data_IF_764159811467
#
_entry.id   IF_764159811467
#
_cell.length_a   1.000
_cell.length_b   1.000
_cell.length_c   1.000
_cell.angle_alpha   90.00
_cell.angle_beta   90.00
_cell.angle_gamma   90.00
#
_symmetry.space_group_name_H-M   'P 1'
#
loop_
_entity.id
_entity.type
_entity.pdbx_description
1 polymer ?
#
# COMPACT_ATOMS: atom_id res chain seq x y z
N UNK A 1 -4.64 14.97 3.93
CA UNK A 1 -5.57 13.52 3.77
C UNK A 1 -4.84 12.70 3.62
N UNK A 2 -4.72 11.89 4.78
CA UNK A 2 -4.21 10.57 4.76
C UNK A 2 -4.62 9.84 4.16
N UNK A 3 -3.72 8.90 3.54
CA UNK A 3 -5.05 7.59 3.05
C UNK A 3 -4.75 6.38 4.09
N UNK A 4 -5.87 5.61 4.84
CA UNK A 4 -5.56 4.68 5.86
C UNK A 4 -5.45 3.16 5.15
N UNK A 5 -5.20 2.97 3.81
CA UNK A 5 -5.32 1.68 3.59
C UNK A 5 -3.45 1.66 3.32
N UNK A 6 -3.71 -0.11 3.11
CA UNK A 6 -2.44 -0.94 3.10
C UNK A 6 -1.59 -0.39 1.95
N UNK A 7 -0.52 -0.66 1.63
CA UNK A 7 0.42 -0.16 0.52
C UNK A 7 -0.17 -0.95 -0.67
N UNK A 8 -1.06 -2.16 -0.61
CA UNK A 8 -1.48 -2.83 -1.61
C UNK A 8 -2.89 -1.92 -2.20
N UNK A 9 -3.33 -1.31 -1.16
CA UNK A 9 -4.98 -0.85 -1.75
C UNK A 9 -4.27 1.00 -2.41
N UNK A 10 -3.50 1.27 -1.94
CA UNK A 10 -2.64 2.57 -2.42
C UNK A 10 -1.97 2.14 -3.21
N UNK A 11 -1.54 1.29 -4.05
CA UNK A 11 -1.03 0.94 -5.34
C UNK A 11 -1.90 0.05 -6.09
N UNK A 12 -3.04 -0.06 -5.77
CA UNK A 12 -4.08 -1.01 -6.55
C UNK A 12 -5.00 0.54 -6.68
N UNK A 13 -5.32 1.59 -5.45
CA UNK A 13 -6.26 2.33 -6.22
C UNK A 13 -5.63 3.20 -7.06
N UNK A 14 -4.09 3.76 -7.03
CA UNK A 14 -3.31 4.50 -8.09
C UNK A 14 -3.31 3.93 -9.48
N UNK A 15 -2.93 2.70 -9.60
CA UNK A 15 -3.17 1.81 -10.98
C UNK A 15 -4.15 2.09 -11.31
N UNK A 16 -5.48 1.99 -11.25
CA UNK A 16 -6.94 2.27 -11.34
C UNK A 16 -7.46 3.24 -11.67
N UNK A 17 -6.91 4.45 -11.02
CA UNK A 17 -6.81 5.64 -11.40
C UNK A 17 -6.25 6.31 -12.44
N UNK A 18 -5.04 6.09 -12.74
CA UNK A 18 -4.52 6.58 -13.34
C UNK A 18 -4.92 6.00 -14.88
N UNK A 19 -5.04 4.30 -14.66
CA UNK A 19 -5.40 3.87 -15.72
C UNK A 19 -7.02 4.36 -16.34
N UNK A 20 -7.81 4.81 -15.23
CA UNK A 20 -9.10 5.26 -16.14
C UNK A 20 -8.53 6.95 -16.29
N UNK A 21 -7.67 7.84 -15.99
CA UNK A 21 -7.13 8.99 -16.48
C UNK A 21 -6.70 8.86 -17.94
N UNK A 22 -5.62 7.50 -18.07
CA UNK A 22 -5.10 7.59 -19.59
C UNK A 22 -6.48 7.05 -20.49
N UNK A 23 -7.39 6.45 -20.39
CA UNK A 23 -8.46 6.19 -20.97
C UNK A 23 -9.36 6.91 -21.56
N UNK A 24 -9.35 8.12 -20.33
CA UNK A 24 -10.46 8.91 -20.78
C UNK A 24 -9.71 10.14 -21.28
N UNK A 25 -8.14 10.51 -21.16
CA UNK A 25 -7.33 11.10 -22.28
C UNK A 25 -7.29 10.84 -23.48
N UNK A 26 -6.38 9.82 -23.37
CA UNK A 26 -6.22 8.73 -24.74
C UNK A 26 -7.22 8.78 -26.15
N UNK A 27 -8.61 8.25 -25.41
CA UNK A 27 -9.44 7.86 -26.12
C UNK A 27 -9.60 9.11 -26.73
N UNK A 28 -10.10 10.21 -25.78
CA UNK A 28 -10.77 11.80 -26.26
C UNK A 28 -9.79 12.65 -27.07
N UNK A 29 -8.68 12.28 -27.12
CA UNK A 29 -7.40 12.56 -28.29
C UNK A 29 -7.55 11.73 -28.88
N UNK A 30 -7.86 10.51 -29.75
CA UNK A 30 -8.61 9.88 -30.37
C UNK A 30 -9.58 9.81 -31.26
N UNK A 31 -11.01 10.49 -30.62
CA UNK A 31 -11.76 10.97 -30.85
C UNK A 31 -11.44 12.39 -31.77
N UNK A 32 -10.73 13.06 -31.11
CA UNK A 32 -10.49 14.32 -32.10
C UNK A 32 -9.75 14.13 -33.26
N UNK A 33 -9.12 13.21 -33.41
CA UNK A 33 -8.13 12.80 -34.21
C UNK A 33 -9.35 12.11 -35.68
N UNK A 34 -10.01 11.41 -35.13
CA UNK A 34 -10.87 10.27 -35.92
C UNK A 34 -11.99 10.94 -36.75
N UNK A 35 -12.83 12.94 -35.75
CA UNK A 35 -13.38 13.47 -36.25
C UNK A 35 -13.73 13.54 -37.53
N UNK A 36 -12.46 14.30 -38.13
CA UNK A 36 -12.39 14.46 -39.56
C UNK A 36 -12.41 12.91 -40.59
N UNK A 37 -12.75 12.18 -40.39
CA UNK A 37 -12.28 10.78 -40.82
C UNK A 37 -14.20 10.77 -41.06
N UNK A 38 -14.77 10.77 -42.17
CA UNK A 38 -15.98 10.85 -42.52
C UNK A 38 -16.79 9.52 -42.28
N UNK A 39 -16.40 8.48 -41.97
CA UNK A 39 -16.82 7.50 -41.97
C UNK A 39 -16.12 6.51 -40.59
N UNK A 40 -15.73 7.01 -40.16
CA UNK A 40 -14.96 6.48 -38.57
C UNK A 40 -16.01 6.89 -37.31
N UNK A 41 -16.97 5.83 -37.18
CA UNK A 41 -17.87 5.76 -35.74
C UNK A 41 -16.93 6.28 -34.51
N UNK A 42 -17.52 7.51 -33.91
CA UNK A 42 -16.84 8.41 -33.26
C UNK A 42 -17.55 8.05 -31.32
N UNK A 43 -18.90 7.71 -31.85
CA UNK A 43 -19.64 6.74 -30.47
C UNK A 43 -18.51 5.90 -29.08
N UNK A 44 -17.70 4.98 -30.31
CA UNK A 44 -17.15 3.87 -29.39
C UNK A 44 -15.75 5.12 -28.44
N UNK A 45 -15.39 5.71 -28.64
CA UNK A 45 -14.11 6.74 -28.06
C UNK A 45 -15.11 7.64 -27.03
N UNK A 46 -16.18 8.03 -27.53
CA UNK A 46 -17.13 8.76 -26.45
C UNK A 46 -17.68 8.41 -25.41
N UNK A 47 -17.71 7.08 -25.47
CA UNK A 47 -18.63 6.29 -24.17
C UNK A 47 -17.55 5.79 -23.56
N UNK A 48 -16.22 4.90 -24.15
CA UNK A 48 -15.22 4.79 -23.08
C UNK A 48 -14.59 5.70 -22.27
N UNK A 49 -14.43 6.69 -22.75
CA UNK A 49 -14.33 8.04 -22.64
C UNK A 49 -14.85 8.06 -21.09
N UNK A 50 -16.53 8.25 -21.30
CA UNK A 50 -17.67 8.58 -20.25
C UNK A 50 -17.32 7.47 -19.07
N UNK A 51 -16.96 5.98 -19.73
CA UNK A 51 -16.63 5.08 -18.60
C UNK A 51 -15.75 5.36 -17.88
N UNK A 52 -14.33 5.95 -18.17
CA UNK A 52 -13.05 6.58 -17.81
C UNK A 52 -13.19 7.36 -16.60
N UNK A 53 -14.39 8.65 -17.14
CA UNK A 53 -14.67 9.21 -16.25
C UNK A 53 -15.69 9.15 -15.40
N UNK A 54 -16.45 7.97 -15.29
CA UNK A 54 -17.59 7.48 -14.03
C UNK A 54 -16.76 6.32 -13.02
N UNK A 55 -15.54 5.75 -13.57
CA UNK A 55 -14.68 5.14 -12.92
C UNK A 55 -13.58 6.19 -11.98
N UNK A 56 -13.37 7.37 -12.49
CA UNK A 56 -13.06 8.28 -11.77
C UNK A 56 -13.88 8.78 -10.62
N UNK A 57 -14.58 8.79 -11.02
CA UNK A 57 -15.77 9.19 -9.88
C UNK A 57 -15.76 8.36 -9.12
N UNK A 58 -15.82 7.17 -9.28
CA UNK A 58 -15.88 5.98 -8.24
C UNK A 58 -15.03 6.00 -7.19
N UNK A 59 -13.94 6.15 -8.06
CA UNK A 59 -12.74 6.31 -7.36
C UNK A 59 -12.82 6.76 -5.72
N UNK A 60 -12.52 8.50 -6.53
CA UNK A 60 -13.02 9.37 -5.79
C UNK A 60 -14.03 9.79 -4.58
N UNK A 61 -14.90 9.47 -4.62
CA UNK A 61 -16.12 8.98 -3.83
C UNK A 61 -15.81 7.29 -2.62
N UNK A 62 -15.06 6.63 -3.35
CA UNK A 62 -14.87 5.50 -2.35
C UNK A 62 -13.34 5.70 -1.86
N UNK A 63 -12.80 6.66 -1.75
CA UNK A 63 -11.09 6.83 -1.73
C UNK A 63 -10.45 6.39 -0.47
N UNK A 64 -11.71 6.26 0.56
CA UNK A 64 -11.79 6.39 2.18
C UNK A 64 -11.66 5.17 1.98
N UNK A 65 -12.37 3.90 1.14
CA UNK A 65 -12.65 2.67 1.48
C UNK A 65 -12.41 1.58 0.28
N UNK A 66 -11.25 2.17 -0.11
CA UNK A 66 -10.04 1.45 -1.62
C UNK A 66 -9.69 0.36 -0.87
N UNK A 67 -10.24 -0.45 -1.64
CA UNK A 67 -9.80 -2.17 -1.28
C UNK A 67 -8.96 -2.60 -2.83
N UNK A 68 -8.75 -3.42 -2.63
CA UNK A 68 -7.71 -4.10 -4.02
C UNK A 68 -8.52 -4.68 -4.46
N UNK A 69 -9.76 -5.05 -4.48
CA UNK A 69 -10.37 -5.85 -5.15
C UNK A 69 -11.51 -4.78 -6.12
N UNK A 70 -11.93 -3.75 -5.50
CA UNK A 70 -12.28 -2.60 -5.94
C UNK A 70 -11.50 -1.75 -7.01
N UNK A 71 -10.16 -1.84 -6.68
CA UNK A 71 -9.19 -1.22 -7.62
C UNK A 71 -8.81 -2.25 -9.07
N UNK A 72 -9.15 -3.71 -8.61
CA UNK A 72 -9.20 -4.27 -9.75
C UNK A 72 -10.16 -4.68 -10.52
N UNK A 73 -11.52 -4.55 -9.91
CA UNK A 73 -12.78 -4.29 -10.89
C UNK A 73 -12.81 -3.18 -11.84
N UNK A 74 -12.74 -2.00 -11.37
CA UNK A 74 -12.09 -0.57 -11.75
C UNK A 74 -11.47 -0.94 -13.18
N UNK A 75 -10.16 -1.36 -12.44
CA UNK A 75 -8.92 -1.51 -13.81
C UNK A 75 -9.78 -2.46 -14.62
N UNK A 76 -10.35 -3.68 -14.45
CA UNK A 76 -10.87 -4.61 -15.41
C UNK A 76 -11.73 -3.79 -16.43
N UNK A 77 -13.44 -3.52 -15.51
CA UNK A 77 -14.40 -2.31 -16.13
C UNK A 77 -13.38 -1.76 -17.33
N UNK A 78 -12.60 -0.70 -17.13
CA UNK A 78 -11.83 -0.05 -17.78
C UNK A 78 -11.23 -0.50 -18.64
N UNK A 79 -10.78 -1.53 -18.57
CA UNK A 79 -9.49 -2.15 -19.70
C UNK A 79 -10.91 -2.80 -20.60
N UNK A 80 -11.72 -3.64 -20.56
CA UNK A 80 -12.87 -4.06 -21.35
C UNK A 80 -13.67 -2.85 -21.91
N UNK A 81 -13.40 -1.50 -21.53
CA UNK A 81 -14.20 -0.80 -22.30
C UNK A 81 -12.97 -0.26 -23.59
N UNK A 82 -11.51 0.16 -23.37
CA UNK A 82 -10.83 0.35 -24.12
C UNK A 82 -10.85 -0.95 -24.85
N UNK A 83 -11.16 -2.26 -24.93
CA UNK A 83 -10.74 -3.40 -26.06
C UNK A 83 -11.76 -3.44 -26.59
N UNK A 84 -13.49 -2.81 -26.63
CA UNK A 84 -14.68 -2.69 -27.15
C UNK A 84 -14.31 -1.52 -27.95
N UNK A 85 -13.70 -0.69 -27.80
CA UNK A 85 -13.16 0.75 -28.79
C UNK A 85 -12.54 0.29 -29.33
N UNK A 86 -11.45 -0.12 -29.27
CA UNK A 86 -10.39 -0.66 -29.87
C UNK A 86 -10.99 -1.44 -30.99
N UNK A 87 -11.83 -3.01 -30.26
CA UNK A 87 -12.05 -3.59 -31.08
C UNK A 87 -13.61 -3.09 -32.77
N UNK A 88 -14.29 -1.91 -31.97
CA UNK A 88 -14.86 -1.95 -33.51
C UNK A 88 -14.43 -0.85 -34.37
N UNK A 89 -13.15 0.09 -33.38
CA UNK A 89 -12.84 1.22 -34.58
C UNK A 89 -11.40 0.89 -35.39
N UNK A 90 -10.76 -0.71 -35.03
CA UNK A 90 -9.92 -1.30 -35.68
C UNK A 90 -10.20 -1.52 -37.17
N UNK A 91 -11.34 -1.60 -37.45
CA UNK A 91 -11.55 -2.08 -39.08
C UNK A 91 -11.63 -0.92 -39.70
N UNK A 92 -11.79 0.09 -39.36
CA UNK A 92 -11.92 1.71 -39.60
C UNK A 92 -10.65 2.13 -39.75
N UNK A 93 -9.92 2.11 -38.72
CA UNK A 93 -8.64 2.38 -38.74
C UNK A 93 -7.95 2.01 -39.95
N UNK A 94 -8.01 0.63 -40.36
CA UNK A 94 -7.12 -0.30 -41.58
C UNK A 94 -7.61 0.34 -42.88
N UNK A 95 -9.35 0.91 -42.85
CA UNK A 95 -9.70 1.59 -44.20
C UNK A 95 -8.90 3.13 -44.78
N UNK A 96 -8.19 3.51 -43.21
CA UNK A 96 -8.04 5.10 -43.77
C UNK A 96 -6.11 4.77 -44.15
N UNK A 97 -5.95 3.58 -44.32
CA UNK A 97 -4.18 4.19 -45.15
C UNK A 97 -3.38 3.84 -43.80
N UNK A 98 -3.58 3.64 -42.91
CA UNK A 98 -3.27 3.65 -41.07
C UNK A 98 -3.21 2.16 -40.92
N UNK A 99 -3.29 0.67 -41.22
CA UNK A 99 -3.65 -0.42 -40.87
C UNK A 99 -3.13 -0.42 -39.27
N UNK A 100 -1.59 0.04 -39.50
CA UNK A 100 -0.80 -0.61 -38.01
C UNK A 100 -1.33 0.45 -36.73
N UNK A 101 -2.74 1.72 -36.55
CA UNK A 101 -2.51 2.26 -35.79
C UNK A 101 -3.49 1.36 -34.80
N UNK A 102 -3.87 0.57 -34.53
CA UNK A 102 -4.70 -0.41 -33.78
C UNK A 102 -3.90 -1.21 -33.22
N UNK A 103 -2.96 -1.94 -33.73
CA UNK A 103 -1.62 -2.71 -33.38
C UNK A 103 -0.69 -1.80 -32.11
N UNK A 104 -0.62 -0.54 -32.72
CA UNK A 104 0.38 0.29 -31.68
C UNK A 104 -0.63 0.54 -30.73
N UNK A 105 -1.75 0.93 -30.13
CA UNK A 105 -2.06 0.96 -29.61
C UNK A 105 -2.79 -0.19 -28.39
N UNK A 106 -2.84 -1.53 -29.21
CA UNK A 106 -2.73 -2.13 -28.31
C UNK A 106 -1.29 -2.73 -27.55
N UNK A 107 -0.35 -2.73 -28.47
CA UNK A 107 1.19 -2.61 -27.87
C UNK A 107 1.26 -1.22 -26.61
N UNK A 108 1.18 -0.65 -26.73
CA UNK A 108 0.92 0.61 -25.65
C UNK A 108 -0.21 0.19 -24.63
N UNK A 109 -1.11 -0.21 -24.89
CA UNK A 109 -2.34 -0.81 -23.89
C UNK A 109 -1.35 -1.50 -23.01
N UNK A 110 -1.24 -2.78 -23.75
CA UNK A 110 0.06 -4.06 -22.60
C UNK A 110 1.04 -3.34 -21.83
N UNK A 111 1.80 -2.65 -21.95
CA UNK A 111 2.36 -1.61 -21.36
C UNK A 111 2.11 -1.01 -20.17
N UNK A 112 1.01 -0.64 -20.62
CA UNK A 112 -0.11 0.35 -19.74
C UNK A 112 -0.46 -0.64 -18.01
N UNK A 113 -0.91 -1.16 -18.96
CA UNK A 113 -1.04 -2.09 -18.30
C UNK A 113 0.12 -3.08 -17.13
N UNK A 114 0.86 -3.97 -17.86
CA UNK A 114 2.16 -4.44 -17.13
C UNK A 114 2.49 -2.97 -15.98
N UNK A 115 2.38 -1.68 -16.15
CA UNK A 115 3.04 -0.49 -15.13
C UNK A 115 2.00 -0.26 -14.33
N UNK A 116 0.40 -0.65 -14.23
CA UNK A 116 -0.74 -0.15 -13.65
C UNK A 116 -1.44 -0.98 -13.03
N UNK A 117 -1.42 -2.32 -13.42
CA UNK A 117 -2.41 -3.74 -13.20
C UNK A 117 -2.28 -3.93 -11.51
N UNK A 118 -3.23 -3.80 -10.62
CA UNK A 118 -3.47 -3.58 -9.01
C UNK A 118 -2.81 -5.17 -8.64
N UNK A 119 -3.24 -6.76 -9.66
CA UNK A 119 -3.00 -7.72 -9.69
C UNK A 119 -2.66 -8.57 -10.37
N UNK A 120 -2.08 -9.63 -10.36
CA UNK A 120 -1.69 -10.65 -11.40
C UNK A 120 -2.58 -11.07 -12.50
N UNK A 121 -3.44 -11.66 -12.03
CA UNK A 121 -4.13 -12.18 -12.55
C UNK A 121 -4.72 -10.83 -13.44
N UNK A 122 -5.41 -10.33 -12.97
CA UNK A 122 -6.15 -8.77 -13.86
C UNK A 122 -5.06 -8.59 -14.83
N UNK A 123 -3.83 -8.30 -14.05
CA UNK A 123 -2.93 -8.12 -15.43
C UNK A 123 -2.73 -8.68 -16.51
N UNK A 124 -2.77 -10.37 -16.35
CA UNK A 124 -2.46 -11.32 -17.45
C UNK A 124 -3.37 -11.45 -18.19
N UNK A 125 -5.13 -11.58 -17.35
CA UNK A 125 -6.25 -11.30 -18.02
C UNK A 125 -6.05 -10.42 -19.51
N UNK A 126 -5.51 -8.69 -18.44
CA UNK A 126 -5.59 -7.55 -19.26
C UNK A 126 -4.75 -7.59 -20.06
N UNK A 127 -3.54 -8.16 -20.25
CA UNK A 127 -2.63 -8.65 -21.52
C UNK A 127 -2.85 -9.09 -22.17
N UNK A 128 -3.43 -10.31 -21.98
CA UNK A 128 -4.46 -11.51 -23.03
C UNK A 128 -5.09 -10.74 -23.77
N UNK A 129 -6.09 -9.99 -23.26
CA UNK A 129 -7.20 -8.91 -24.22
C UNK A 129 -6.56 -8.25 -25.37
N UNK A 130 -5.74 -7.43 -24.22
CA UNK A 130 -4.78 -6.47 -25.42
C UNK A 130 -4.14 -7.24 -26.23
N UNK A 131 -3.89 -8.27 -26.34
CA UNK A 131 -3.01 -9.40 -27.42
C UNK A 131 -4.35 -9.94 -28.31
N UNK A 132 -5.18 -10.39 -27.55
CA UNK A 132 -6.26 -11.20 -28.48
C UNK A 132 -6.93 -10.26 -29.67
N UNK A 133 -7.34 -8.98 -28.86
CA UNK A 133 -8.24 -7.92 -29.22
C UNK A 133 -7.49 -8.02 -31.06
N UNK A 134 -6.58 -7.44 -31.68
CA UNK A 134 -6.19 -7.03 -32.60
C UNK A 134 -5.76 -8.26 -33.60
N UNK A 135 -5.18 -9.28 -33.36
CA UNK A 135 -5.03 -10.77 -33.46
C UNK A 135 -6.12 -10.89 -34.32
N UNK A 136 -7.49 -11.20 -32.97
CA UNK A 136 -8.81 -11.65 -33.72
C UNK A 136 -9.33 -10.93 -34.64
N UNK A 137 -9.26 -9.68 -34.47
CA UNK A 137 -9.75 -8.15 -35.32
C UNK A 137 -8.53 -8.82 -37.02
N UNK A 138 -7.78 -8.94 -37.06
CA UNK A 138 -7.13 -9.31 -38.03
C UNK A 138 -7.67 -10.17 -38.91
N UNK A 139 -8.13 -11.06 -38.13
CA UNK A 139 -8.74 -12.58 -38.77
C UNK A 139 -10.02 -12.47 -39.37
N UNK A 140 -10.87 -11.45 -39.36
CA UNK A 140 -12.19 -11.13 -39.46
C UNK A 140 -11.98 -9.63 -40.76
N UNK A 141 -10.88 -9.55 -40.66
CA UNK A 141 -10.53 -8.15 -42.05
C UNK A 141 -10.37 -8.82 -43.18
N UNK A 142 -11.20 -8.19 -44.84
CA UNK A 142 -10.79 -8.39 -45.68
C UNK A 142 -9.87 -8.73 -46.22
N UNK A 143 -9.67 -10.01 -46.84
CA UNK A 143 -8.06 -10.36 -47.66
C UNK A 143 -7.30 -9.06 -47.76
N UNK A 144 -7.85 -8.52 -48.86
CA UNK A 144 -7.12 -6.72 -49.18
C UNK A 144 -6.72 -5.93 -48.26
N UNK A 145 -7.84 -5.88 -47.65
CA UNK A 145 -6.92 -4.59 -45.79
C UNK A 145 -6.13 -5.69 -45.26
N UNK A 146 -5.84 -6.88 -45.41
CA UNK A 146 -5.05 -7.90 -44.60
C UNK A 146 -3.27 -7.68 -45.61
N UNK A 147 -3.88 -7.79 -46.75
CA UNK A 147 -2.24 -7.73 -47.14
C UNK A 147 -1.70 -5.71 -47.29
N UNK A 148 -2.61 -5.40 -46.44
CA UNK A 148 -1.68 -3.80 -46.32
C UNK A 148 -1.30 -3.78 -45.32
N UNK A 149 -1.32 -4.43 -44.23
CA UNK A 149 -0.47 -5.01 -43.23
C UNK A 149 0.84 -5.35 -43.11
N UNK A 150 1.61 -4.52 -42.56
CA UNK A 150 3.14 -4.82 -42.26
C UNK A 150 3.10 -6.47 -41.89
N UNK A 151 4.31 -7.63 -42.88
CA UNK A 151 4.19 -8.54 -42.72
C UNK A 151 4.99 -8.73 -40.92
N UNK A 152 4.30 -9.13 -40.21
CA UNK A 152 4.71 -9.69 -38.99
C UNK A 152 4.10 -8.91 -37.45
N UNK A 153 3.59 -7.73 -37.85
CA UNK A 153 2.67 -6.81 -36.96
C UNK A 153 1.92 -7.49 -36.07
N UNK A 154 0.77 -8.80 -36.43
CA UNK A 154 0.08 -9.24 -35.32
C UNK A 154 1.11 -10.17 -34.27
N UNK A 155 1.95 -10.43 -34.73
CA UNK A 155 3.65 -11.28 -34.08
C UNK A 155 3.94 -10.73 -33.13
N UNK A 156 4.05 -9.29 -33.22
CA UNK A 156 4.51 -8.16 -32.28
C UNK A 156 4.11 -8.08 -31.11
N UNK A 157 2.86 -7.99 -31.24
CA UNK A 157 1.92 -7.86 -30.11
C UNK A 157 2.09 -8.89 -29.34
N UNK A 158 2.29 -10.34 -29.68
CA UNK A 158 2.39 -11.41 -28.51
C UNK A 158 4.00 -11.10 -27.60
N UNK A 159 4.46 -10.62 -28.93
CA UNK A 159 5.99 -10.31 -28.11
C UNK A 159 5.88 -9.50 -26.89
N UNK A 160 5.29 -7.97 -27.60
CA UNK A 160 5.06 -6.80 -26.51
C UNK A 160 3.85 -7.89 -25.05
N UNK A 161 3.18 -8.66 -25.30
CA UNK A 161 2.47 -9.50 -24.34
C UNK A 161 3.40 -10.19 -23.53
N UNK A 162 4.05 -11.03 -23.80
CA UNK A 162 5.28 -11.95 -23.28
C UNK A 162 6.11 -10.48 -22.73
N UNK A 163 6.38 -9.70 -22.97
CA UNK A 163 6.97 -8.44 -22.13
C UNK A 163 6.73 -7.75 -21.28
N UNK A 164 5.17 -7.58 -21.43
CA UNK A 164 4.46 -7.29 -20.43
C UNK A 164 4.17 -7.97 -19.71
N UNK A 165 4.23 -9.30 -19.71
CA UNK A 165 3.87 -10.48 -18.69
C UNK A 165 5.12 -10.40 -18.02
N UNK A 166 6.36 -10.56 -18.35
CA UNK A 166 7.81 -10.22 -17.52
C UNK A 166 7.64 -9.11 -16.84
N UNK A 167 7.42 -8.09 -16.86
CA UNK A 167 7.65 -6.67 -16.60
C UNK A 167 6.37 -6.10 -15.64
N UNK A 168 5.22 -7.42 -15.55
CA UNK A 168 4.02 -7.04 -14.54
C UNK A 168 4.46 -7.81 -13.20
N UNK A 169 4.83 -9.07 -13.37
CA UNK A 169 5.71 -10.10 -12.43
C UNK A 169 6.63 -9.13 -11.76
N UNK A 170 7.78 -8.87 -13.04
CA UNK A 170 8.83 -7.70 -11.96
C UNK A 170 8.46 -7.17 -11.33
N UNK A 171 7.20 -6.27 -11.06
CA UNK A 171 6.99 -5.21 -10.63
C UNK A 171 6.23 -5.71 -9.25
N UNK A 172 5.04 -6.64 -9.66
CA UNK A 172 4.72 -7.05 -8.45
C UNK A 172 5.50 -7.68 -7.12
N UNK A 173 6.63 -8.41 -8.07
CA UNK A 173 7.72 -8.75 -6.81
C UNK A 173 8.41 -7.58 -6.30
N UNK A 174 8.34 -7.06 -6.78
CA UNK A 174 9.00 -5.44 -5.66
C UNK A 174 8.39 -4.84 -5.11
N UNK A 175 6.85 -4.55 -5.50
CA UNK A 175 6.13 -4.45 -4.46
C UNK A 175 5.76 -5.22 -3.28
N UNK A 176 5.82 -6.31 -3.45
CA UNK A 176 5.58 -7.37 -2.49
C UNK A 176 7.20 -7.28 -1.77
N UNK A 177 8.34 -7.55 -1.91
CA UNK A 177 9.96 -6.96 -1.14
C UNK A 177 9.60 -5.76 -0.68
N UNK A 178 8.83 -4.80 -1.49
CA UNK A 178 9.03 -3.36 -0.37
C UNK A 178 8.15 -3.57 0.51
N UNK A 179 6.97 -4.20 0.84
CA UNK A 179 6.41 -4.71 1.98
C UNK A 179 7.07 -5.32 2.76
N UNK A 180 7.89 -6.41 2.45
CA UNK A 180 8.57 -7.13 3.29
C UNK A 180 9.37 -6.57 4.44
N UNK A 181 10.47 -5.23 3.85
CA UNK A 181 11.20 -4.82 4.11
C UNK A 181 10.81 -3.66 5.06
N UNK A 182 9.51 -3.14 4.57
CA UNK A 182 8.71 -2.18 5.45
C UNK A 182 8.57 -2.55 6.51
N UNK A 183 7.63 -4.23 6.67
CA UNK A 183 7.98 -4.87 7.78
C UNK A 183 8.31 -5.21 9.17
N UNK A 184 9.45 -5.69 8.56
CA UNK A 184 11.25 -6.18 8.64
C UNK A 184 11.37 -4.72 9.55
N UNK A 185 11.65 -3.60 8.92
CA UNK A 185 11.80 -2.13 9.43
C UNK A 185 11.00 -1.72 10.92
N UNK A 186 9.57 -2.30 10.77
CA UNK A 186 8.58 -1.84 12.03
C UNK A 186 8.83 -2.84 12.75
N UNK A 187 8.98 -4.00 12.93
CA UNK A 187 9.47 -5.26 13.54
C UNK A 187 11.08 -4.85 14.39
N UNK A 188 11.93 -4.73 13.69
CA UNK A 188 13.08 -3.69 14.09
C UNK A 188 12.96 -2.37 15.39
N UNK A 189 11.80 -1.72 14.71
CA UNK A 189 12.01 -0.69 15.59
C UNK A 189 10.88 -0.90 16.91
N UNK A 190 10.10 -1.63 16.26
CA UNK A 190 9.61 -2.09 17.80
C UNK A 190 10.47 -2.76 18.81
N UNK A 191 11.41 -3.88 18.43
CA UNK A 191 11.87 -4.46 19.11
C UNK A 191 13.32 -3.29 19.93
N UNK A 192 13.62 -2.48 19.18
CA UNK A 192 14.43 -1.32 19.88
C UNK A 192 13.66 -0.33 21.14
N UNK A 193 13.07 -0.09 20.65
CA UNK A 193 11.72 0.43 21.65
C UNK A 193 11.23 -0.17 23.03
N UNK A 194 11.04 -1.65 22.49
CA UNK A 194 11.32 -2.54 23.64
C UNK A 194 12.66 -2.71 25.03
N UNK A 195 13.75 -2.55 23.97
CA UNK A 195 15.15 -2.81 24.45
C UNK A 195 15.40 -1.93 25.15
N UNK A 196 14.62 -0.35 24.45
CA UNK A 196 15.53 0.83 25.60
C UNK A 196 14.04 0.98 26.72
N UNK A 197 12.75 0.56 26.77
CA UNK A 197 12.06 0.64 27.51
C UNK A 197 12.44 -0.54 29.07
N UNK A 198 13.65 -1.80 28.57
CA UNK A 198 13.52 -2.79 29.21
C UNK A 198 15.17 -2.14 30.07
N UNK A 199 16.01 -1.31 29.65
CA UNK A 199 17.12 -0.78 30.23
C UNK A 199 16.64 0.33 30.98
N UNK A 200 15.36 0.73 30.67
CA UNK A 200 15.15 2.26 31.96
C UNK A 200 14.07 1.51 32.87
N UNK A 201 13.59 0.37 32.53
CA UNK A 201 12.71 -0.34 34.05
C UNK A 201 13.73 -1.02 35.00
N UNK A 202 14.51 -1.31 34.34
CA UNK A 202 16.18 -2.21 34.96
C UNK A 202 16.94 -1.05 35.61
N UNK A 203 17.39 0.78 35.03
CA UNK A 203 17.70 1.26 36.18
C UNK A 203 16.56 1.75 37.11
N UNK A 204 15.38 1.62 36.59
CA UNK A 204 14.53 2.03 37.53
C UNK A 204 14.23 1.15 38.97
N UNK A 205 14.84 -0.07 38.73
CA UNK A 205 14.55 -0.83 39.38
C UNK A 205 15.90 -1.75 40.69
N UNK A 206 16.99 -0.63 39.51
CA UNK A 206 18.08 -0.84 40.58
C UNK A 206 18.44 -0.13 41.63
N UNK A 207 17.57 1.10 41.50
CA UNK A 207 17.99 1.90 42.72
C UNK A 207 17.32 1.73 43.58
N UNK A 208 16.34 1.50 43.98
CA UNK A 208 15.45 0.89 45.14
C UNK A 208 16.12 -0.55 45.78
N UNK A 209 16.52 -1.67 44.91
CA UNK A 209 16.88 -2.38 44.82
C UNK A 209 18.77 -2.49 45.81
N UNK A 210 19.66 -1.72 45.23
CA UNK A 210 20.66 -1.09 45.39
C UNK A 210 20.08 0.01 47.48
N UNK A 211 19.38 0.66 47.07
CA UNK A 211 18.90 1.47 48.37
C UNK A 211 18.33 0.13 49.68
N UNK A 212 18.10 -0.69 49.30
CA UNK A 212 17.42 -1.91 50.56
C UNK A 212 18.84 -2.74 50.76
N UNK A 213 19.28 -3.07 49.74
CA UNK A 213 20.96 -3.80 49.93
C UNK A 213 21.69 -2.69 50.97
N UNK A 214 21.89 -1.54 50.83
CA UNK A 214 22.63 -0.75 51.25
C UNK A 214 22.04 -0.71 53.24
N UNK A 215 20.94 -0.41 52.78
CA UNK A 215 20.56 -0.31 54.20
C UNK A 215 20.53 -1.77 55.37
N UNK A 216 20.23 -2.63 54.38
CA UNK A 216 20.40 -3.81 54.88
C UNK A 216 21.80 -4.25 55.61
N UNK A 217 22.95 -4.28 55.23
CA UNK A 217 23.73 -3.72 55.63
C UNK A 217 24.24 -3.06 56.30
N UNK A 218 23.31 -1.38 56.60
CA UNK A 218 23.68 -0.66 57.81
C UNK A 218 22.85 -0.86 58.94
N UNK A 219 21.76 -2.15 58.79
CA UNK A 219 21.36 -2.26 60.16
C UNK A 219 21.84 -3.71 60.83
N UNK A 220 23.01 -4.56 59.37
CA UNK A 220 24.06 -5.27 60.41
C UNK A 220 24.90 -4.77 60.82
N UNK A 221 25.39 -3.79 60.60
CA UNK A 221 26.69 -3.45 61.44
C UNK A 221 26.19 -2.76 62.50
N UNK A 222 25.02 -2.84 63.15
CA UNK A 222 24.66 -2.31 64.55
C UNK A 222 24.61 -0.54 64.76
N UNK A 223 24.65 0.22 64.14
CA UNK A 223 24.56 1.10 64.08
C UNK A 223 22.95 1.80 65.32
N UNK A 224 23.75 2.70 66.29
CA UNK A 224 23.15 2.81 66.95
C UNK A 224 21.47 4.02 66.49
N UNK A 225 21.53 4.64 65.63
CA UNK A 225 20.77 5.27 65.12
C UNK A 225 19.56 4.88 63.75
N UNK A 226 18.91 3.78 64.18
CA UNK A 226 17.81 2.82 63.43
C UNK A 226 17.02 3.64 62.58
N UNK A 227 16.74 4.88 62.58
CA UNK A 227 15.64 5.70 62.13
C UNK A 227 15.73 5.92 60.65
N UNK A 228 16.65 6.68 60.63
CA UNK A 228 17.24 7.18 58.43
C UNK A 228 17.33 5.74 58.02
N UNK A 229 17.77 4.50 58.70
CA UNK A 229 18.02 3.72 57.53
C UNK A 229 16.96 2.83 57.95
N UNK A 230 15.22 3.10 58.55
CA UNK A 230 14.38 2.54 58.02
C UNK A 230 13.67 3.40 57.01
N UNK A 231 13.81 4.52 57.21
CA UNK A 231 13.16 5.83 56.36
C UNK A 231 13.61 5.27 55.01
N UNK A 232 14.56 5.12 54.86
CA UNK A 232 15.60 4.35 53.67
C UNK A 232 15.11 3.26 52.99
N UNK A 233 14.99 2.56 53.73
CA UNK A 233 14.10 1.05 53.23
C UNK A 233 12.90 1.02 53.12
N UNK A 234 11.70 1.68 53.81
CA UNK A 234 10.68 2.04 53.30
C UNK A 234 10.44 2.74 52.45
N UNK A 235 11.06 4.04 51.79
CA UNK A 235 11.19 4.91 50.40
C UNK A 235 11.59 3.71 49.41
N UNK A 236 12.24 2.81 49.73
CA UNK A 236 13.10 1.95 48.72
C UNK A 236 11.78 1.27 48.26
N UNK A 237 11.29 0.12 49.41
CA UNK A 237 10.34 -0.74 49.00
C UNK A 237 8.61 -0.11 48.82
N UNK A 238 8.62 1.68 48.64
CA UNK A 238 7.34 2.22 48.55
C UNK A 238 7.87 2.69 46.70
N UNK A 239 8.57 2.76 46.09
CA UNK A 239 9.21 2.73 45.07
C UNK A 239 8.81 1.26 44.47
N UNK A 240 9.63 0.50 44.35
CA UNK A 240 9.33 -1.14 44.21
C UNK A 240 7.84 -1.25 43.92
N UNK A 241 7.24 -0.89 45.03
CA UNK A 241 5.75 -1.16 44.79
C UNK A 241 5.02 -0.36 43.92
N UNK A 242 5.65 1.02 43.44
CA UNK A 242 5.18 1.59 42.54
C UNK A 242 5.55 1.09 40.98
N UNK A 243 6.54 0.80 41.36
CA UNK A 243 6.78 -0.27 39.94
C UNK A 243 5.81 -1.12 39.48
N UNK A 244 6.03 -2.33 40.43
CA UNK A 244 4.96 -3.44 40.58
C UNK A 244 3.77 -2.68 40.00
N UNK A 245 2.76 -2.15 40.67
CA UNK A 245 1.28 -1.46 40.41
C UNK A 245 1.42 -0.35 38.46
N UNK A 246 2.79 0.18 38.28
CA UNK A 246 2.59 0.96 36.81
C UNK A 246 2.94 -0.66 36.10
N UNK A 247 3.35 -1.52 36.32
CA UNK A 247 3.33 -2.61 35.56
C UNK A 247 2.62 -3.64 35.29
N UNK A 248 1.62 -3.70 36.72
CA UNK A 248 0.20 -4.18 36.83
C UNK A 248 -0.71 -3.19 36.14
N UNK A 249 -0.63 -1.78 36.17
CA UNK A 249 -1.88 -0.95 35.18
C UNK A 249 -1.53 -1.79 33.62
N UNK A 250 -0.23 -1.44 33.47
CA UNK A 250 -0.21 -1.60 31.64
C UNK A 250 -0.19 -3.12 31.33
N UNK A 251 -0.05 -4.05 31.85
CA UNK A 251 -0.37 -5.63 31.49
C UNK A 251 -2.33 -5.95 31.39
N UNK A 252 -2.96 -4.58 32.55
CA UNK A 252 -4.07 -4.96 32.78
C UNK A 252 -4.67 -3.82 31.34
N UNK A 253 -4.59 -2.97 31.08
CA UNK A 253 -4.57 -1.92 30.18
C UNK A 253 -4.56 -2.63 28.43
N UNK A 254 -3.38 -3.33 28.54
CA UNK A 254 -2.92 -3.86 27.14
C UNK A 254 -3.50 -5.83 27.21
N UNK A 255 -4.84 -5.65 26.67
CA UNK A 255 -5.05 -7.44 26.21
C UNK A 255 -4.42 -8.04 24.87
N UNK A 256 -3.34 -8.51 25.49
CA UNK A 256 -2.50 -9.30 23.89
C UNK A 256 -3.34 -9.81 23.48
N UNK A 257 -3.08 -9.38 22.92
CA UNK A 257 -3.40 -10.23 21.16
C UNK A 257 -2.38 -10.78 20.33
N UNK A 258 -2.43 -12.36 20.18
CA UNK A 258 -1.16 -12.52 19.46
C UNK A 258 -1.16 -12.10 17.85
N UNK A 259 -0.29 -11.02 17.72
CA UNK A 259 -0.24 -10.58 16.64
C UNK A 259 -0.94 -8.68 17.02
N UNK A 260 -0.78 -8.41 18.18
CA UNK A 260 -0.73 -7.13 18.46
C UNK A 260 0.69 -6.40 18.78
N UNK A 261 0.96 -5.76 17.70
CA UNK A 261 2.91 -5.38 18.07
C UNK A 261 2.82 -3.89 18.61
N UNK A 262 1.41 -3.54 18.91
CA UNK A 262 1.61 -2.39 19.96
C UNK A 262 1.73 -2.13 21.41
N UNK A 263 2.84 -3.24 21.93
CA UNK A 263 3.76 -2.62 23.06
C UNK A 263 4.03 -0.67 23.19
N UNK A 264 2.77 -0.31 23.87
CA UNK A 264 3.27 1.66 23.53
C UNK A 264 4.32 2.23 25.08
N UNK A 265 5.60 2.40 24.52
CA UNK A 265 6.48 1.86 25.21
C UNK A 265 6.25 3.16 25.49
N UNK A 266 5.95 4.39 25.06
CA UNK A 266 5.56 5.58 25.28
C UNK A 266 4.33 5.99 26.70
N UNK A 267 3.34 5.19 26.34
CA UNK A 267 2.71 5.32 27.32
C UNK A 267 3.00 4.62 28.74
N UNK A 268 4.06 3.97 29.16
CA UNK A 268 4.34 3.35 30.04
C UNK A 268 5.61 4.17 30.30
N UNK A 269 6.31 5.22 29.50
CA UNK A 269 7.13 6.09 30.29
C UNK A 269 6.54 7.61 30.60
N UNK A 270 5.48 7.95 30.01
CA UNK A 270 4.79 8.68 30.84
C UNK A 270 3.83 8.47 31.94
N UNK A 271 3.64 7.54 31.63
CA UNK A 271 3.20 6.87 33.65
C UNK A 271 3.63 6.63 34.26
N UNK A 272 4.97 6.36 34.00
CA UNK A 272 5.82 6.40 35.18
C UNK A 272 6.68 7.81 35.21
N UNK A 273 6.31 8.96 34.61
CA UNK A 273 7.25 9.94 34.98
C UNK A 273 6.01 11.10 34.97
N UNK A 274 4.80 10.96 35.21
CA UNK A 274 3.08 11.47 35.30
C UNK A 274 3.25 11.04 37.03
N UNK A 275 3.82 9.87 37.61
CA UNK A 275 3.65 9.35 39.03
C UNK A 275 5.07 10.52 39.66
N UNK A 276 5.90 10.49 39.05
CA UNK A 276 7.34 11.50 39.44
C UNK A 276 6.65 12.51 39.72
N UNK A 277 6.64 13.06 38.84
CA UNK A 277 5.96 14.61 38.66
C UNK A 277 5.07 15.07 39.73
N UNK A 278 4.30 14.07 39.73
CA UNK A 278 3.08 14.50 40.64
C UNK A 278 3.33 14.66 42.07
N UNK A 279 4.56 13.69 42.25
CA UNK A 279 4.87 13.65 43.89
C UNK A 279 5.98 14.66 44.21
N UNK A 280 6.68 15.04 43.40
CA UNK A 280 7.73 16.59 43.40
C UNK A 280 6.75 17.94 43.15
N UNK A 281 5.72 17.57 43.21
CA UNK A 281 4.61 19.03 43.33
C UNK A 281 4.30 18.40 44.69
N UNK A 282 3.53 17.35 45.09
CA UNK A 282 3.24 17.28 46.56
C UNK A 282 4.06 17.37 47.45
N UNK A 283 5.49 17.49 47.45
CA UNK A 283 6.64 17.46 48.28
C UNK A 283 6.89 18.83 48.17
N UNK A 284 6.65 20.12 47.69
CA UNK A 284 6.67 21.49 47.69
C UNK A 284 5.45 22.08 48.34
N UNK A 285 4.31 21.75 49.00
CA UNK A 285 3.79 22.33 49.25
C UNK A 285 3.69 21.22 51.12
#
# INVERSE_FOLDING_TARGET
MTFSGDLAERHAWRGAFVAAMLNTVGLSADFLLARDIPTMPIYPYAMSALVGIGLIVVLLLRRQRATVRLGSAVFLVNTVAILVALWITSGYWAMTGKPWTPFQANKLGVVAVAMLAPQLGVGLVSIAGFAATPIGKFHFLDPEVQRGFPVGEPWFVLIYALFGGVLLIHRLRGIALEREMLRVQAEAAAAERLARAFVRLSDYANTPIQSIAFTTELLRAKTHDLKPTLDRLERAVEKLTELSHALTRYENAHKWSPGDESLDATMMDEQLFSSEARRLEARRL
#
